data_IF_404620351343
#
_entry.id   IF_404620351343
#
_cell.length_a   1.000
_cell.length_b   1.000
_cell.length_c   1.000
_cell.angle_alpha   90.00
_cell.angle_beta   90.00
_cell.angle_gamma   90.00
#
_symmetry.space_group_name_H-M   'P 1'
#
loop_
_entity.id
_entity.type
_entity.pdbx_description
1 polymer ?
#
# COMPACT_ATOMS: atom_id res chain seq x y z
N UNK A 1 34.29 -52.32 -3.20
CA UNK A 1 32.91 -52.09 -2.09
C UNK A 1 32.77 -50.46 -2.59
N UNK A 2 31.49 -50.11 -2.36
CA UNK A 2 31.13 -48.61 -2.69
C UNK A 2 31.64 -48.23 -1.43
N UNK A 3 31.81 -46.31 -2.16
CA UNK A 3 31.77 -45.44 -1.03
C UNK A 3 32.07 -44.00 -1.97
N UNK A 4 30.88 -43.82 -2.56
CA UNK A 4 30.35 -42.30 -2.61
C UNK A 4 30.51 -41.41 -1.61
N UNK A 5 30.52 -40.11 -1.80
CA UNK A 5 29.83 -39.04 -0.98
C UNK A 5 30.65 -37.93 -1.87
N UNK A 6 29.76 -37.25 -2.96
CA UNK A 6 29.60 -36.37 -3.75
C UNK A 6 30.02 -34.56 -2.80
N UNK A 7 30.18 -33.60 -3.21
CA UNK A 7 30.94 -32.89 -2.69
C UNK A 7 29.61 -31.84 -2.12
N UNK A 8 30.14 -30.84 -1.03
CA UNK A 8 29.36 -30.22 -0.57
C UNK A 8 28.36 -29.40 -1.74
N UNK A 9 27.02 -29.68 -1.94
CA UNK A 9 26.26 -28.84 -3.01
C UNK A 9 25.89 -27.67 -1.93
N UNK A 10 25.97 -27.04 -2.91
CA UNK A 10 25.45 -25.35 -2.74
C UNK A 10 23.51 -25.22 -2.37
N UNK A 11 23.01 -25.55 -1.08
CA UNK A 11 22.11 -25.46 -0.62
C UNK A 11 21.56 -24.27 0.02
N UNK A 12 21.03 -23.12 -0.24
CA UNK A 12 20.13 -22.17 0.31
C UNK A 12 19.57 -21.41 -0.63
N UNK A 13 19.07 -21.93 -1.78
CA UNK A 13 18.83 -21.18 -2.86
C UNK A 13 17.07 -20.39 -2.10
N UNK A 14 17.18 -19.06 -2.29
CA UNK A 14 15.74 -18.35 -2.27
C UNK A 14 14.99 -18.83 -0.80
N UNK A 15 15.48 -17.77 0.39
CA UNK A 15 14.41 -16.93 0.97
C UNK A 15 13.16 -16.25 0.78
N UNK A 16 12.88 -16.41 -0.58
CA UNK A 16 12.39 -15.35 -1.57
C UNK A 16 10.74 -15.64 -1.87
N UNK A 17 9.86 -16.16 -0.48
CA UNK A 17 8.80 -16.31 -0.62
C UNK A 17 8.17 -15.87 0.66
N UNK A 18 8.99 -15.64 1.75
CA UNK A 18 8.56 -15.23 2.95
C UNK A 18 8.78 -13.65 3.67
N UNK A 19 9.09 -12.99 2.40
CA UNK A 19 9.72 -11.29 3.00
C UNK A 19 9.26 -10.65 2.32
N UNK A 20 7.92 -10.77 1.29
CA UNK A 20 7.17 -9.63 0.22
C UNK A 20 6.43 -8.76 1.05
N UNK A 21 5.87 -8.91 1.97
CA UNK A 21 4.64 -8.41 2.99
C UNK A 21 5.14 -7.69 3.77
N UNK A 22 5.87 -8.13 4.75
CA UNK A 22 6.33 -7.06 5.16
C UNK A 22 7.79 -7.19 6.09
N UNK A 23 8.21 -5.84 7.02
CA UNK A 23 9.39 -6.11 7.63
C UNK A 23 9.05 -6.20 9.10
N UNK A 24 9.79 -7.20 9.43
CA UNK A 24 9.53 -6.81 11.37
C UNK A 24 9.46 -5.88 12.30
N UNK A 25 9.04 -5.48 12.88
CA UNK A 25 9.14 -4.80 13.88
C UNK A 25 10.51 -4.34 14.51
N UNK A 26 10.93 -3.61 14.88
CA UNK A 26 12.30 -3.37 15.62
C UNK A 26 12.22 -2.97 17.39
N UNK A 27 10.76 -3.28 17.50
CA UNK A 27 10.25 -3.33 19.09
C UNK A 27 10.45 -2.11 19.40
N UNK A 28 10.67 -0.83 18.92
CA UNK A 28 10.78 0.54 19.08
C UNK A 28 8.90 1.20 18.53
N UNK A 29 8.43 1.97 19.62
CA UNK A 29 7.33 2.62 19.28
C UNK A 29 7.71 3.88 17.78
N UNK A 30 6.42 3.72 17.18
CA UNK A 30 6.68 4.79 16.29
C UNK A 30 5.31 6.46 17.23
N UNK A 31 6.28 7.21 16.91
CA UNK A 31 5.49 8.44 17.71
C UNK A 31 5.31 9.45 16.69
N UNK A 32 6.09 9.52 15.42
CA UNK A 32 5.79 10.41 14.56
C UNK A 32 5.96 9.86 12.98
N UNK A 33 5.66 11.01 12.45
CA UNK A 33 5.57 10.86 10.93
C UNK A 33 6.91 10.34 10.16
N UNK A 34 8.47 11.37 10.98
CA UNK A 34 9.20 10.73 10.40
C UNK A 34 9.62 9.21 11.01
N UNK A 35 9.27 9.00 12.03
CA UNK A 35 9.71 7.46 12.31
C UNK A 35 8.70 6.78 11.77
N UNK A 36 7.59 6.83 10.85
CA UNK A 36 7.09 6.18 10.31
C UNK A 36 7.58 6.11 9.08
N UNK A 37 7.90 7.19 8.51
CA UNK A 37 8.73 7.43 7.19
C UNK A 37 10.06 6.70 7.49
N UNK A 38 10.84 6.93 7.89
CA UNK A 38 12.17 5.56 8.95
C UNK A 38 11.78 4.36 8.47
N UNK A 39 11.03 3.94 8.70
CA UNK A 39 10.19 2.35 9.00
C UNK A 39 9.60 1.98 7.71
N UNK A 40 8.93 2.71 6.87
CA UNK A 40 8.46 3.01 5.59
C UNK A 40 9.90 2.48 4.55
N UNK A 41 10.77 3.54 4.51
CA UNK A 41 11.14 3.31 3.92
C UNK A 41 12.58 2.20 4.06
N UNK A 42 13.32 1.92 5.17
CA UNK A 42 13.76 0.15 5.12
C UNK A 42 12.75 -0.61 4.65
N UNK A 43 12.11 -0.78 4.64
CA UNK A 43 11.05 -1.72 3.93
C UNK A 43 11.14 -1.13 2.20
N UNK A 44 10.96 -0.43 1.88
CA UNK A 44 10.99 0.53 0.06
C UNK A 44 12.36 -0.01 -0.07
N UNK A 45 13.52 0.58 0.52
CA UNK A 45 14.29 -0.54 0.01
C UNK A 45 15.13 -1.82 -0.46
N UNK A 46 14.23 -2.41 0.26
CA UNK A 46 14.44 -4.07 0.41
C UNK A 46 13.89 -4.38 -0.79
N UNK A 47 13.04 -3.51 -1.95
CA UNK A 47 11.90 -3.56 -3.17
C UNK A 47 13.06 -2.38 -4.09
N UNK A 48 13.31 -1.65 -3.61
CA UNK A 48 13.85 -0.55 -4.75
C UNK A 48 12.97 0.21 -4.74
N UNK A 49 12.41 0.78 -4.30
CA UNK A 49 11.18 1.61 -4.05
C UNK A 49 11.60 3.31 -2.84
N UNK A 50 11.09 4.05 -2.93
CA UNK A 50 10.76 5.31 -2.12
C UNK A 50 9.69 5.53 -1.37
N UNK A 51 9.82 5.98 -0.36
CA UNK A 51 8.39 6.73 0.32
C UNK A 51 7.96 7.86 -0.38
N UNK A 52 6.79 7.76 -0.56
CA UNK A 52 5.60 9.30 -0.95
C UNK A 52 4.97 9.71 0.27
N UNK A 53 3.80 9.34 0.00
CA UNK A 53 2.82 9.86 0.77
C UNK A 53 3.06 9.10 2.40
N UNK A 54 2.95 10.04 3.34
CA UNK A 54 2.95 9.38 4.87
C UNK A 54 2.16 10.24 5.72
N UNK A 55 1.06 9.28 5.93
CA UNK A 55 -0.22 9.63 6.93
C UNK A 55 -0.15 9.01 8.02
N UNK A 56 -0.98 9.45 9.17
CA UNK A 56 -1.12 9.36 10.78
C UNK A 56 -2.46 8.87 10.67
N UNK A 57 -3.23 7.57 11.18
CA UNK A 57 -4.75 7.73 11.50
C UNK A 57 -4.29 7.52 13.40
N UNK A 58 -5.69 7.09 14.02
CA UNK A 58 -5.79 6.85 15.19
C UNK A 58 -5.40 5.53 15.62
N UNK A 59 -5.43 4.45 14.21
CA UNK A 59 -5.04 2.94 14.30
C UNK A 59 -3.83 2.79 13.55
N UNK A 60 -3.29 3.24 13.33
CA UNK A 60 -1.54 3.50 12.81
C UNK A 60 -0.93 4.20 11.72
N UNK A 61 0.08 4.34 11.19
CA UNK A 61 0.75 4.82 10.00
C UNK A 61 0.12 4.28 9.11
N UNK A 62 -0.07 4.90 7.48
CA UNK A 62 0.10 4.48 6.37
C UNK A 62 1.39 5.28 5.58
N UNK A 63 1.95 4.54 4.67
CA UNK A 63 2.52 4.91 3.64
C UNK A 63 2.79 4.65 2.15
N UNK A 64 2.06 5.56 1.33
CA UNK A 64 2.46 4.85 -0.49
C UNK A 64 3.88 4.56 -0.39
N UNK A 65 4.56 3.91 -1.41
CA UNK A 65 5.58 3.76 -1.91
C UNK A 65 5.54 3.90 -3.25
N UNK A 66 7.05 4.71 -3.91
CA UNK A 66 6.82 4.85 -4.82
C UNK A 66 7.93 4.42 -5.73
N UNK A 67 7.92 4.20 -7.52
CA UNK A 67 9.06 3.89 -8.15
C UNK A 67 9.98 4.68 -8.04
N UNK A 68 11.32 4.46 -8.39
CA UNK A 68 12.34 6.03 -8.35
C UNK A 68 11.83 6.60 -9.73
N UNK A 69 11.35 6.69 -10.82
CA UNK A 69 10.71 7.14 -11.83
C UNK A 69 9.12 8.29 -11.24
N UNK A 70 8.71 8.11 -9.24
CA UNK A 70 7.58 8.52 -9.25
C UNK A 70 6.02 8.18 -9.06
N UNK A 71 6.25 7.04 -10.24
CA UNK A 71 4.68 5.96 -10.06
C UNK A 71 4.45 5.26 -8.77
N UNK A 72 3.26 5.28 -8.31
CA UNK A 72 2.78 4.23 -7.01
C UNK A 72 2.94 3.07 -7.63
N UNK A 73 3.63 2.19 -6.44
CA UNK A 73 4.08 0.79 -6.26
C UNK A 73 3.24 0.07 -5.41
N UNK A 74 2.92 0.47 -4.36
CA UNK A 74 1.99 -0.18 -3.37
C UNK A 74 1.90 0.65 -2.29
N UNK A 75 1.26 0.66 -1.12
CA UNK A 75 0.72 0.92 -0.25
C UNK A 75 0.91 -0.01 1.40
N UNK A 76 1.88 0.78 2.37
CA UNK A 76 2.13 -0.14 3.69
C UNK A 76 1.45 0.69 4.68
N UNK A 77 1.13 -0.40 5.84
CA UNK A 77 0.67 -0.03 7.25
C UNK A 77 1.70 -0.13 7.91
N UNK A 78 2.36 1.10 8.70
CA UNK A 78 3.04 1.05 9.58
C UNK A 78 2.62 0.81 11.62
N UNK A 79 2.81 -0.69 11.98
CA UNK A 79 2.35 -0.61 13.47
C UNK A 79 3.05 0.52 14.31
N UNK A 80 2.32 0.95 15.11
CA UNK A 80 2.97 2.12 16.55
C UNK A 80 3.10 1.33 17.14
N UNK A 81 2.87 0.59 17.88
CA UNK A 81 3.56 -0.69 18.69
C UNK A 81 4.68 -1.14 18.82
N UNK A 82 5.03 -1.35 17.90
CA UNK A 82 6.45 -2.21 17.42
C UNK A 82 7.26 -2.01 16.41
N UNK A 83 6.81 -0.85 15.81
CA UNK A 83 7.38 -0.22 14.19
C UNK A 83 7.90 -1.24 12.85
N UNK A 84 6.74 -2.78 13.20
CA UNK A 84 6.47 -3.21 11.86
C UNK A 84 5.99 -2.79 10.45
N UNK A 85 6.25 -3.03 9.65
CA UNK A 85 5.63 -2.83 8.16
C UNK A 85 5.26 -3.67 7.62
N UNK A 86 4.15 -3.73 7.22
CA UNK A 86 3.47 -5.04 6.29
C UNK A 86 2.70 -3.70 4.72
N UNK A 87 2.52 -4.56 3.86
CA UNK A 87 1.72 -4.33 2.70
C UNK A 87 -0.14 -3.88 3.13
N UNK A 88 -0.65 -3.03 3.04
CA UNK A 88 -1.97 -2.43 3.22
C UNK A 88 -2.70 -3.58 3.27
N UNK A 89 -3.90 -4.18 4.10
CA UNK A 89 -4.64 -4.75 3.49
C UNK A 89 -5.62 -4.04 2.91
N UNK A 90 -6.85 -5.09 1.98
CA UNK A 90 -7.76 -4.71 1.04
C UNK A 90 -7.17 -4.33 -0.48
N UNK A 91 -7.13 -3.61 -0.70
CA UNK A 91 -6.16 -3.09 -2.55
C UNK A 91 -5.05 -3.50 -2.79
N UNK A 92 -3.96 -3.01 -1.71
CA UNK A 92 -2.89 -3.08 -1.82
C UNK A 92 -2.27 -4.48 -1.88
N UNK A 93 -2.89 -5.81 -1.54
CA UNK A 93 -2.95 -6.85 -0.92
C UNK A 93 -3.53 -7.47 -2.17
N UNK A 94 -4.69 -7.17 -2.26
CA UNK A 94 -5.71 -8.20 -3.35
C UNK A 94 -5.83 -7.40 -4.91
N UNK A 95 -5.54 -6.22 -4.34
CA UNK A 95 -5.74 -5.88 -6.22
C UNK A 95 -4.18 -5.74 -7.05
N UNK A 96 -3.51 -5.01 -6.25
CA UNK A 96 -1.78 -4.50 -6.66
C UNK A 96 -1.06 -5.66 -7.60
N UNK A 97 -1.39 -5.67 -8.65
CA UNK A 97 -0.66 -6.58 -9.82
C UNK A 97 0.78 -6.70 -9.88
N UNK A 98 1.33 -5.69 -9.22
CA UNK A 98 3.18 -5.52 -9.02
C UNK A 98 3.32 -6.46 -7.89
N UNK A 99 2.84 -6.01 -6.85
CA UNK A 99 3.11 -6.17 -5.45
C UNK A 99 2.45 -6.50 -4.39
N UNK A 100 1.50 -7.29 -4.56
CA UNK A 100 0.12 -8.12 -3.92
C UNK A 100 0.14 -9.63 -4.13
N UNK A 101 -0.78 -9.90 -3.30
CA UNK A 101 -0.72 -11.81 -3.73
C UNK A 101 -0.61 -12.11 -4.86
N UNK A 102 -1.55 -11.40 -6.24
CA UNK A 102 -1.67 -11.96 -7.34
C UNK A 102 -1.00 -11.08 -8.11
N UNK A 103 0.37 -10.50 -7.15
CA UNK A 103 1.76 -10.09 -8.39
C UNK A 103 1.99 -11.01 -9.65
N UNK A 104 1.81 -10.96 -10.60
CA UNK A 104 2.26 -11.55 -12.38
C UNK A 104 1.52 -12.21 -12.27
N UNK A 105 -0.13 -12.18 -12.22
CA UNK A 105 -1.13 -12.98 -12.76
C UNK A 105 -1.24 -11.99 -14.20
N UNK A 106 -1.57 -12.87 -15.05
CA UNK A 106 -1.46 -11.93 -16.65
C UNK A 106 -3.00 -11.55 -16.52
N UNK A 107 -3.10 -9.97 -16.09
CA UNK A 107 -4.46 -9.17 -15.86
C UNK A 107 -4.67 -8.66 -17.53
N UNK A 108 -5.63 -8.08 -18.44
CA UNK A 108 -6.28 -7.35 -19.47
C UNK A 108 -5.31 -6.14 -19.01
N UNK A 109 -5.73 -5.22 -19.93
CA UNK A 109 -5.65 -3.66 -20.24
C UNK A 109 -6.48 -3.48 -18.90
N UNK A 110 -6.14 -2.43 -18.18
CA UNK A 110 -7.37 -1.29 -17.00
C UNK A 110 -8.20 -0.59 -18.41
N UNK A 111 -9.42 -1.07 -17.79
CA UNK A 111 -10.54 -0.26 -18.24
C UNK A 111 -10.92 0.83 -17.73
N UNK A 112 -11.01 1.46 -16.06
CA UNK A 112 -10.89 2.59 -15.75
C UNK A 112 -9.60 3.29 -15.75
N UNK A 113 -10.00 4.75 -16.23
CA UNK A 113 -8.81 5.62 -16.10
C UNK A 113 -8.94 6.51 -14.76
N UNK A 114 -8.13 7.54 -14.49
CA UNK A 114 -8.22 8.21 -13.32
C UNK A 114 -9.53 8.92 -12.51
N UNK A 115 -9.38 9.54 -14.23
CA UNK A 115 -10.94 10.66 -14.02
C UNK A 115 -11.95 9.74 -13.74
N UNK A 116 -12.39 8.43 -14.63
CA UNK A 116 -13.00 7.38 -14.64
C UNK A 116 -13.29 6.89 -12.61
N UNK A 117 -11.90 6.49 -11.90
CA UNK A 117 -12.14 6.31 -11.04
C UNK A 117 -12.54 7.33 -10.00
N UNK A 118 -12.05 8.60 -9.90
CA UNK A 118 -12.93 9.41 -9.15
C UNK A 118 -14.06 9.43 -9.28
N UNK A 119 -14.86 9.97 -10.44
CA UNK A 119 -16.28 9.69 -10.90
C UNK A 119 -17.01 8.61 -10.21
N UNK A 120 -16.11 7.31 -10.11
CA UNK A 120 -17.05 6.19 -9.30
C UNK A 120 -16.59 6.81 -8.23
N UNK A 121 -16.16 6.83 -7.34
CA UNK A 121 -15.83 6.97 -6.01
C UNK A 121 -16.40 8.24 -5.78
N UNK A 122 -16.58 9.21 -6.26
CA UNK A 122 -17.43 10.50 -6.20
C UNK A 122 -19.08 9.86 -5.97
N UNK A 123 -19.90 9.63 -6.79
CA UNK A 123 -20.85 8.27 -6.86
C UNK A 123 -21.23 7.59 -6.05
N UNK A 124 -19.66 6.93 -5.45
CA UNK A 124 -20.42 6.13 -4.30
C UNK A 124 -20.20 6.95 -3.21
N UNK A 125 -19.67 8.15 -3.04
CA UNK A 125 -19.51 8.48 -1.44
C UNK A 125 -20.92 9.36 -1.67
N UNK A 126 -21.42 9.72 -2.67
CA UNK A 126 -22.95 10.54 -2.96
C UNK A 126 -24.11 9.38 -2.48
N UNK A 127 -23.79 8.43 -2.20
CA UNK A 127 -24.53 7.59 -1.76
C UNK A 127 -24.69 6.91 -0.76
N UNK A 128 -23.67 7.19 0.05
CA UNK A 128 -23.39 7.10 2.03
C UNK A 128 -23.84 8.03 2.30
N UNK A 129 -24.42 9.07 1.70
CA UNK A 129 -25.03 10.60 2.13
C UNK A 129 -23.37 11.19 3.62
N UNK A 130 -22.50 11.16 3.22
CA UNK A 130 -21.72 11.69 4.31
C UNK A 130 -20.99 13.46 3.77
N UNK A 131 -21.33 13.42 2.61
CA UNK A 131 -21.25 14.95 2.63
C UNK A 131 -19.76 14.74 1.99
N UNK A 132 -18.75 13.76 1.58
CA UNK A 132 -17.35 13.92 1.57
C UNK A 132 -17.01 14.05 -0.55
N UNK A 133 -16.19 14.62 -0.10
CA UNK A 133 -15.70 14.81 -1.85
C UNK A 133 -14.65 13.39 -1.68
N UNK A 134 -14.67 13.02 -3.49
CA UNK A 134 -13.41 12.11 -3.67
C UNK A 134 -12.21 12.93 -4.28
N UNK A 135 -10.80 13.26 -3.92
CA UNK A 135 -9.91 13.54 -3.75
C UNK A 135 -9.41 13.13 -5.44
N UNK A 136 -7.93 13.45 -5.66
CA UNK A 136 -7.64 13.15 -7.02
C UNK A 136 -7.22 11.34 -6.83
N UNK A 137 -6.90 10.66 -7.91
CA UNK A 137 -6.79 9.01 -8.44
C UNK A 137 -5.84 8.90 -7.67
N UNK A 138 -4.94 8.41 -7.11
CA UNK A 138 -3.48 7.71 -7.31
C UNK A 138 -3.31 6.67 -8.03
N UNK A 139 -2.61 6.57 -8.72
CA UNK A 139 -2.54 5.61 -10.08
C UNK A 139 -1.46 4.22 -9.13
N UNK A 140 -2.03 3.21 -8.71
CA UNK A 140 -1.41 1.95 -8.44
C UNK A 140 -1.21 0.53 -9.50
N UNK A 141 -0.68 -0.36 -9.56
CA UNK A 141 -0.56 -1.50 -10.23
C UNK A 141 -1.97 -2.13 -10.16
N UNK A 142 -3.14 -1.70 -10.98
CA UNK A 142 -4.28 -2.94 -10.86
C UNK A 142 -6.02 -1.84 -10.40
N UNK A 143 -5.28 -0.59 -9.51
CA UNK A 143 -6.53 -0.09 -8.76
C UNK A 143 -6.06 1.53 -8.43
N UNK A 144 -6.82 2.32 -7.99
CA UNK A 144 -6.34 3.38 -7.99
C UNK A 144 -7.43 3.83 -6.33
N UNK A 145 -5.90 4.82 -5.63
CA UNK A 145 -6.28 5.11 -4.17
C UNK A 145 -7.03 6.54 -4.17
N UNK A 146 -7.40 6.96 -3.41
CA UNK A 146 -7.97 8.25 -3.07
C UNK A 146 -8.40 8.78 -1.95
N UNK A 147 -8.04 9.80 -1.30
CA UNK A 147 -8.08 10.97 -0.56
C UNK A 147 -10.09 11.17 -0.53
N UNK A 148 -10.85 10.83 0.65
CA UNK A 148 -11.86 11.36 0.77
C UNK A 148 -11.96 12.59 1.78
N UNK A 149 -12.18 13.32 1.60
CA UNK A 149 -12.12 15.25 1.98
C UNK A 149 -13.27 15.45 2.65
N UNK A 150 -13.65 16.51 3.57
CA UNK A 150 -14.35 17.22 3.89
C UNK A 150 -13.49 18.13 3.50
N UNK A 151 -14.29 19.68 3.31
CA UNK A 151 -13.84 20.81 3.65
C UNK A 151 -12.52 21.27 2.58
N UNK A 152 -12.16 20.20 1.39
CA UNK A 152 -10.71 20.35 1.23
C UNK A 152 -9.98 19.37 1.80
N UNK A 153 -10.09 18.95 3.11
CA UNK A 153 -9.13 18.10 3.86
C UNK A 153 -8.94 16.70 4.01
N UNK A 154 -8.12 15.78 4.06
CA UNK A 154 -8.48 14.23 4.09
C UNK A 154 -8.77 14.31 5.06
N UNK A 155 -10.10 13.08 5.29
CA UNK A 155 -10.48 12.22 6.56
C UNK A 155 -10.30 11.02 6.59
N UNK A 156 -10.49 10.13 5.14
CA UNK A 156 -10.02 9.05 5.06
C UNK A 156 -9.20 8.81 4.00
N UNK A 157 -9.68 7.57 3.07
CA UNK A 157 -9.33 7.14 2.06
C UNK A 157 -10.36 6.03 1.43
N UNK A 158 -10.17 6.02 0.03
CA UNK A 158 -10.65 4.71 -0.84
C UNK A 158 -10.21 4.49 -1.45
N UNK A 159 -10.45 3.20 -2.57
CA UNK A 159 -9.72 2.59 -3.79
C UNK A 159 -11.12 2.13 -4.59
N UNK A 160 -10.67 2.27 -6.03
CA UNK A 160 -11.11 1.73 -7.19
C UNK A 160 -10.58 1.28 -7.69
N UNK A 161 -10.76 -0.49 -7.84
CA UNK A 161 -10.37 -1.53 -9.16
C UNK A 161 -9.85 -1.22 -10.47
N UNK A 162 -8.66 -1.01 -11.07
CA UNK A 162 -8.94 -0.22 -11.96
C UNK A 162 -9.69 -1.18 -13.32
N UNK A 163 -10.08 -2.35 -13.27
CA UNK A 163 -10.52 -3.23 -14.09
C UNK A 163 -11.87 -3.54 -13.89
N UNK A 164 -12.39 -3.65 -12.96
CA UNK A 164 -14.01 -3.13 -12.15
C UNK A 164 -14.63 -2.41 -11.88
N UNK A 165 -14.02 -1.59 -11.65
CA UNK A 165 -14.58 -0.42 -11.03
C UNK A 165 -15.41 -0.40 -10.06
N UNK A 166 -14.94 -1.37 -9.29
CA UNK A 166 -15.16 -2.05 -7.54
C UNK A 166 -14.58 -1.04 -6.60
N UNK A 167 -15.26 -0.61 -5.59
CA UNK A 167 -14.92 0.30 -4.33
C UNK A 167 -14.77 -0.20 -3.19
N UNK A 168 -13.73 0.34 -2.92
CA UNK A 168 -13.38 -0.29 -1.22
C UNK A 168 -13.07 1.04 -0.85
N UNK A 169 -13.63 1.33 0.32
CA UNK A 169 -13.83 1.75 1.73
C UNK A 169 -12.60 1.96 2.46
N UNK A 170 -12.26 2.46 3.20
CA UNK A 170 -10.73 2.07 4.23
C UNK A 170 -11.12 2.64 5.53
N UNK A 171 -12.00 2.10 6.22
CA UNK A 171 -12.81 2.10 7.70
C UNK A 171 -11.62 1.75 8.50
N UNK A 172 -11.25 1.13 8.49
CA UNK A 172 -9.72 0.69 9.42
C UNK A 172 -8.25 1.71 9.69
N UNK A 173 -8.68 2.62 8.67
CA UNK A 173 -7.45 3.34 9.06
C UNK A 173 -8.00 4.15 10.86
N UNK A 174 -9.65 4.48 11.07
CA UNK A 174 -9.90 5.16 12.09
C UNK A 174 -9.60 6.88 11.69
N UNK A 175 -10.00 7.38 12.67
CA UNK A 175 -9.62 9.04 12.25
C UNK A 175 -8.23 9.84 11.75
N UNK A 176 -8.55 10.50 10.66
CA UNK A 176 -7.26 11.03 10.38
C UNK A 176 -6.78 11.88 11.43
N UNK A 177 -5.43 11.78 11.78
CA UNK A 177 -4.59 12.86 12.71
C UNK A 177 -3.61 13.96 11.69
N UNK A 178 -2.71 13.58 10.80
CA UNK A 178 -1.72 14.81 10.24
C UNK A 178 -1.07 13.49 8.72
N UNK A 179 -0.56 14.42 7.94
CA UNK A 179 0.22 13.86 6.66
C UNK A 179 1.11 15.01 6.57
N UNK A 180 2.24 13.94 5.82
CA UNK A 180 3.37 14.89 5.08
C UNK A 180 3.66 14.33 3.66
N UNK A 181 3.96 14.89 2.73
CA UNK A 181 4.07 14.91 1.39
C UNK A 181 5.48 15.41 1.35
N UNK A 182 6.42 14.62 0.05
CA UNK A 182 7.76 15.25 0.25
C UNK A 182 7.89 16.39 -0.85
#
# INVERSE_FOLDING_TARGET
>A
MMGGHSGPGMMSGASMMGGSYGLAGDGQRVESLDQARQRGAAFADRLGLRVGETMQFANGYYAELTTAAGRGATEVLIDPGSGGVSVEYGPAMMWNTGYGMHARATTGAARVSAAEATTIAQRWLDRQGRGLVAGEADEFPGYYTLHTLRDGRPVGMMSVNAYTGAVWDHTWHGTFVTMSEE
#
